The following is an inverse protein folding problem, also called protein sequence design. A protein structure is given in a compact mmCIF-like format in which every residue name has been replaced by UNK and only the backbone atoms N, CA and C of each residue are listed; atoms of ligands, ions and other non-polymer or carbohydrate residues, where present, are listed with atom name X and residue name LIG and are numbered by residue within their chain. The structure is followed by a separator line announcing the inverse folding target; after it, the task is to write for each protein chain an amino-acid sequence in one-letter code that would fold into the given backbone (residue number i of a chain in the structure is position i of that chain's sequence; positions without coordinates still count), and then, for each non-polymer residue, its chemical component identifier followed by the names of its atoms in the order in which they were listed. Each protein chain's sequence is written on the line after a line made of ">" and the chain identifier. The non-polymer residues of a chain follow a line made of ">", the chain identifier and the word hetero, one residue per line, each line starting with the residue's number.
data_IF_923774357180
#
_entry.id   IF_923774357180
#
_cell.length_a   1.000
_cell.length_b   1.000
_cell.length_c   1.000
_cell.angle_alpha   90.00
_cell.angle_beta   90.00
_cell.angle_gamma   90.00
#
_symmetry.space_group_name_H-M   'P 1'
#
loop_
_entity.id
_entity.type
_entity.pdbx_description
1 polymer ?
#
# COMPACT_ATOMS: atom_id res chain seq x y z
N UNK A 1 10.32 -4.93 -21.76
CA UNK A 1 10.06 -6.00 -20.85
C UNK A 1 11.19 -5.48 -19.85
N UNK A 2 10.27 -4.85 -18.79
CA UNK A 2 10.74 -4.54 -17.53
C UNK A 2 10.66 -5.83 -16.65
N UNK A 3 12.46 -6.07 -16.31
CA UNK A 3 13.40 -7.11 -15.18
C UNK A 3 12.38 -6.86 -13.89
N UNK A 4 12.13 -7.58 -13.05
CA UNK A 4 11.68 -7.57 -11.92
C UNK A 4 12.78 -7.51 -10.72
N UNK A 5 13.87 -7.26 -11.59
CA UNK A 5 15.13 -7.14 -10.96
C UNK A 5 15.35 -5.48 -10.26
N UNK A 6 14.60 -4.64 -10.89
CA UNK A 6 14.34 -3.30 -10.16
C UNK A 6 14.22 -3.31 -8.35
N UNK A 7 13.50 -4.11 -8.18
CA UNK A 7 12.75 -4.34 -6.91
C UNK A 7 13.72 -5.20 -6.22
N UNK A 8 14.41 -6.27 -6.53
CA UNK A 8 15.44 -7.21 -5.80
C UNK A 8 16.61 -6.61 -4.95
N UNK A 9 16.64 -5.80 -5.61
CA UNK A 9 17.63 -4.51 -5.19
C UNK A 9 17.93 -4.54 -3.16
N UNK A 10 17.03 -4.90 -2.63
CA UNK A 10 16.33 -4.23 -1.19
C UNK A 10 17.07 -5.22 -0.15
N UNK A 11 17.43 -6.33 -0.58
CA UNK A 11 18.80 -7.05 0.51
C UNK A 11 20.02 -6.60 0.81
N UNK A 12 19.85 -6.03 1.85
CA UNK A 12 20.96 -5.22 2.76
C UNK A 12 22.19 -6.49 2.79
N UNK A 13 23.48 -6.24 2.15
CA UNK A 13 24.72 -7.30 2.06
C UNK A 13 25.88 -6.27 2.77
N UNK A 14 26.12 -6.29 3.88
CA UNK A 14 27.10 -5.42 4.94
C UNK A 14 28.63 -6.36 3.96
N UNK A 15 29.20 -6.00 2.96
CA UNK A 15 30.14 -6.86 3.10
C UNK A 15 31.39 -5.29 2.98
N UNK A 16 32.08 -5.53 4.24
CA UNK A 16 33.36 -4.79 4.54
C UNK A 16 34.57 -5.57 3.84
N UNK A 17 35.26 -4.71 3.69
CA UNK A 17 36.95 -4.80 3.30
C UNK A 17 37.39 -4.16 2.14
N UNK A 18 38.23 -3.49 1.25
CA UNK A 18 39.80 -3.20 2.89
C UNK A 18 39.87 -1.97 1.46
N UNK A 19 41.31 -1.84 2.58
CA UNK A 19 42.09 -0.37 1.83
C UNK A 19 42.81 -0.33 0.83
N UNK A 20 42.70 0.16 -0.02
CA UNK A 20 44.41 0.51 -1.04
C UNK A 20 44.32 2.17 -1.61
N UNK A 21 45.37 2.91 -0.87
CA UNK A 21 45.63 3.82 -1.86
C UNK A 21 46.59 4.24 -2.58
N UNK A 22 46.31 5.25 -4.02
CA UNK A 22 47.36 5.62 -4.80
C UNK A 22 46.88 7.04 -5.05
N UNK A 23 47.55 7.90 -4.47
CA UNK A 23 47.60 9.23 -5.09
C UNK A 23 48.17 9.46 -6.14
N UNK A 24 46.81 10.25 -7.52
CA UNK A 24 47.06 10.64 -8.73
C UNK A 24 46.95 11.83 -9.24
N UNK A 25 47.39 12.99 -8.81
CA UNK A 25 47.00 14.68 -9.02
C UNK A 25 46.69 14.68 -10.63
N UNK A 26 45.41 14.63 -11.00
CA UNK A 26 45.30 15.40 -11.94
C UNK A 26 44.10 16.59 -12.27
N UNK A 27 44.29 17.68 -12.05
CA UNK A 27 43.31 18.57 -12.37
C UNK A 27 43.26 19.06 -14.10
N UNK A 28 41.82 17.93 -14.19
CA UNK A 28 41.59 18.10 -15.44
C UNK A 28 39.92 19.06 -15.60
N UNK A 29 39.64 20.20 -15.87
CA UNK A 29 38.15 20.78 -16.08
C UNK A 29 37.81 20.07 -17.09
N UNK A 30 36.87 19.25 -16.67
CA UNK A 30 36.19 18.62 -17.82
C UNK A 30 34.44 17.81 -17.36
N UNK A 31 34.25 18.53 -15.61
CA UNK A 31 33.30 18.17 -15.23
C UNK A 31 31.69 18.92 -15.39
N UNK A 32 32.03 20.21 -16.31
CA UNK A 32 30.66 21.09 -16.12
C UNK A 32 30.10 20.92 -17.80
N UNK A 33 30.58 20.19 -18.62
CA UNK A 33 29.70 20.48 -19.74
C UNK A 33 28.75 18.98 -19.86
N UNK A 34 28.79 17.58 -19.24
CA UNK A 34 28.39 16.34 -19.30
C UNK A 34 27.30 16.29 -18.50
N UNK A 35 27.13 17.56 -16.90
CA UNK A 35 26.18 18.01 -16.39
C UNK A 35 24.86 18.20 -16.30
N UNK A 36 25.36 19.39 -17.63
CA UNK A 36 24.29 20.26 -17.84
C UNK A 36 23.00 19.05 -18.85
N UNK A 37 23.44 18.38 -19.83
CA UNK A 37 22.83 17.40 -20.63
C UNK A 37 21.65 16.44 -19.61
N UNK A 38 22.90 15.78 -18.86
CA UNK A 38 22.33 14.99 -17.76
C UNK A 38 20.85 15.34 -16.97
N UNK A 39 20.77 16.81 -16.63
CA UNK A 39 20.11 17.41 -15.92
C UNK A 39 18.75 18.02 -16.60
N UNK A 40 19.15 18.32 -17.73
CA UNK A 40 17.71 18.61 -19.08
C UNK A 40 17.12 17.83 -19.40
N UNK A 41 17.79 16.26 -19.40
CA UNK A 41 17.31 15.31 -20.23
C UNK A 41 16.18 14.86 -18.79
N UNK A 42 17.00 14.49 -17.94
CA UNK A 42 15.87 14.38 -16.23
C UNK A 42 14.98 15.36 -16.74
N UNK A 43 14.98 16.54 -16.86
CA UNK A 43 13.53 17.10 -16.52
C UNK A 43 13.02 17.18 -17.85
N UNK A 44 13.50 17.25 -18.73
CA UNK A 44 12.31 16.69 -20.24
C UNK A 44 11.97 15.36 -19.81
N UNK A 45 12.41 14.03 -19.46
CA UNK A 45 11.52 13.18 -19.05
C UNK A 45 10.32 12.72 -17.97
N UNK A 46 10.84 13.91 -16.97
CA UNK A 46 9.56 13.98 -15.80
C UNK A 46 8.57 15.22 -16.77
N UNK A 47 8.93 15.96 -17.25
CA UNK A 47 7.83 16.91 -17.92
C UNK A 47 6.85 15.77 -18.74
N UNK A 48 7.47 15.42 -19.76
CA UNK A 48 7.02 14.03 -20.41
C UNK A 48 6.13 13.35 -19.95
N UNK A 49 6.41 12.63 -18.70
CA UNK A 49 6.01 11.95 -17.47
C UNK A 49 4.45 12.27 -17.45
N UNK A 50 4.54 14.21 -16.57
CA UNK A 50 3.29 14.25 -16.19
C UNK A 50 2.45 15.08 -17.87
N UNK A 51 3.20 14.89 -18.76
CA UNK A 51 2.12 15.03 -19.82
C UNK A 51 1.24 14.08 -20.16
N UNK A 52 1.63 12.40 -20.54
CA UNK A 52 1.15 11.06 -20.12
C UNK A 52 0.26 10.81 -19.17
N UNK A 53 0.61 11.46 -17.88
CA UNK A 53 0.09 11.08 -16.67
C UNK A 53 -1.81 12.25 -16.89
N UNK A 54 -1.39 13.61 -17.68
CA UNK A 54 -2.67 13.96 -17.57
C UNK A 54 -3.20 13.81 -18.87
N UNK A 55 -2.69 13.04 -19.87
CA UNK A 55 -3.33 12.51 -20.98
C UNK A 55 -4.23 11.12 -20.47
N UNK A 56 -3.99 10.41 -19.18
CA UNK A 56 -4.59 9.34 -18.70
C UNK A 56 -3.71 8.13 -19.67
N UNK A 57 -2.21 8.56 -20.09
CA UNK A 57 -1.34 7.36 -20.94
C UNK A 57 -0.92 6.80 -19.50
N UNK A 58 -1.14 6.38 -18.45
CA UNK A 58 -0.64 5.94 -17.35
C UNK A 58 0.63 4.98 -17.60
N UNK A 59 0.54 3.95 -18.29
CA UNK A 59 1.32 3.07 -18.84
C UNK A 59 2.51 3.31 -19.22
N UNK A 60 2.63 4.57 -20.03
CA UNK A 60 3.60 5.44 -20.28
C UNK A 60 4.23 6.37 -19.74
N UNK A 61 3.80 6.85 -18.94
CA UNK A 61 4.08 7.73 -17.63
C UNK A 61 5.14 6.88 -16.80
N UNK A 62 4.43 5.70 -16.70
CA UNK A 62 5.17 4.67 -15.58
C UNK A 62 6.53 4.34 -16.15
N UNK A 63 6.55 4.17 -17.50
CA UNK A 63 7.60 3.42 -18.22
C UNK A 63 9.00 5.28 -18.07
N UNK A 64 8.20 6.00 -18.10
CA UNK A 64 9.04 7.09 -17.65
C UNK A 64 9.56 7.68 -16.47
N UNK A 65 8.83 7.31 -15.67
CA UNK A 65 8.50 8.46 -14.24
C UNK A 65 9.76 6.67 -13.15
N UNK A 66 9.61 5.82 -13.55
CA UNK A 66 10.35 4.93 -12.78
C UNK A 66 11.73 4.81 -13.08
N UNK A 67 12.21 4.88 -13.91
CA UNK A 67 13.79 5.08 -14.52
C UNK A 67 14.42 6.09 -13.43
N UNK A 68 13.34 7.28 -13.35
CA UNK A 68 13.81 8.86 -12.56
C UNK A 68 13.73 8.30 -11.59
N UNK A 69 13.43 7.93 -10.72
CA UNK A 69 13.37 7.53 -9.55
C UNK A 69 14.15 6.14 -9.00
N UNK A 70 14.45 5.31 -9.44
CA UNK A 70 15.58 4.66 -9.44
C UNK A 70 17.10 5.42 -9.68
N UNK A 71 17.03 6.66 -10.57
CA UNK A 71 18.41 7.04 -10.76
C UNK A 71 18.62 7.70 -9.30
N UNK A 72 17.46 8.42 -8.59
CA UNK A 72 17.29 8.94 -7.22
C UNK A 72 17.97 7.98 -6.68
N UNK A 73 17.41 7.44 -5.98
CA UNK A 73 17.82 5.97 -5.21
C UNK A 73 19.43 5.61 -5.21
N UNK A 74 19.80 5.91 -5.98
CA UNK A 74 21.03 5.07 -6.42
C UNK A 74 22.00 5.97 -5.80
N UNK A 75 21.60 7.29 -5.11
CA UNK A 75 22.38 8.38 -5.31
C UNK A 75 23.05 9.06 -6.34
N UNK A 76 22.76 8.66 -7.34
CA UNK A 76 23.32 9.68 -8.65
C UNK A 76 22.33 10.82 -8.84
N UNK A 77 23.33 11.64 -7.76
CA UNK A 77 23.39 13.22 -7.56
C UNK A 77 22.42 13.77 -8.77
N UNK A 78 21.01 14.17 -8.11
CA UNK A 78 20.55 14.95 -8.66
C UNK A 78 21.17 16.24 -8.04
N UNK A 79 22.42 17.15 -8.59
CA UNK A 79 23.04 17.96 -7.83
C UNK A 79 22.50 18.94 -8.16
N UNK A 80 21.38 19.72 -7.40
CA UNK A 80 21.28 20.85 -7.65
C UNK A 80 19.48 20.84 -7.23
N UNK A 81 18.86 20.39 -7.71
CA UNK A 81 17.07 20.42 -7.43
C UNK A 81 16.35 19.22 -6.84
N UNK A 82 16.24 19.97 -5.69
CA UNK A 82 15.67 19.02 -4.53
C UNK A 82 14.30 18.92 -4.97
N UNK A 83 13.84 20.16 -5.49
CA UNK A 83 12.11 20.22 -6.03
C UNK A 83 11.65 18.96 -7.08
N UNK A 84 12.57 19.30 -8.34
CA UNK A 84 12.64 18.50 -9.00
C UNK A 84 12.44 16.62 -8.31
N UNK A 85 13.36 16.38 -7.90
CA UNK A 85 12.83 14.87 -7.01
C UNK A 85 11.91 14.39 -6.06
N UNK A 86 11.43 16.03 -5.65
CA UNK A 86 10.46 15.92 -4.98
C UNK A 86 9.40 15.74 -5.63
N UNK A 87 8.97 16.17 -6.79
CA UNK A 87 7.94 15.87 -8.28
C UNK A 87 8.23 14.67 -8.58
N UNK A 88 9.25 14.20 -8.95
CA UNK A 88 9.19 13.07 -9.39
C UNK A 88 8.63 11.99 -8.30
N UNK A 89 8.93 11.57 -6.95
CA UNK A 89 7.90 11.19 -5.90
C UNK A 89 6.80 11.18 -6.03
N UNK A 90 6.24 12.41 -5.76
CA UNK A 90 4.58 12.59 -6.02
C UNK A 90 3.54 12.23 -7.10
N UNK A 91 4.78 12.12 -8.56
CA UNK A 91 4.13 11.80 -9.71
C UNK A 91 4.46 10.10 -9.62
N UNK A 92 5.42 9.41 -8.51
CA UNK A 92 5.27 7.99 -8.89
C UNK A 92 4.44 7.69 -7.88
N UNK A 93 4.32 8.32 -6.53
CA UNK A 93 3.41 7.97 -5.30
C UNK A 93 1.46 8.02 -6.20
N UNK A 94 1.65 9.11 -6.63
CA UNK A 94 0.35 9.25 -7.38
C UNK A 94 -0.04 8.17 -8.58
N UNK A 95 0.84 7.58 -9.03
CA UNK A 95 1.29 6.31 -10.14
C UNK A 95 0.74 5.12 -9.17
N UNK A 96 1.99 5.29 -8.46
CA UNK A 96 1.55 4.19 -7.27
C UNK A 96 0.07 3.61 -6.90
N UNK A 97 -0.36 4.66 -5.90
CA UNK A 97 -1.90 4.46 -5.81
C UNK A 97 -3.26 4.15 -6.72
N UNK A 98 -2.33 4.50 -7.85
CA UNK A 98 -3.39 4.09 -9.58
C UNK A 98 -3.13 3.24 -9.50
N UNK A 99 -1.61 2.32 -9.63
CA UNK A 99 -2.12 1.14 -9.49
C UNK A 99 -2.12 0.29 -8.95
N UNK A 100 -2.29 0.26 -7.96
CA UNK A 100 -2.66 -0.66 -7.10
C UNK A 100 -4.54 -0.60 -6.66
N UNK A 101 -5.12 0.75 -6.70
CA UNK A 101 -6.80 0.15 -7.31
C UNK A 101 -6.97 0.17 -9.12
N UNK A 102 -5.94 0.15 -9.96
CA UNK A 102 -6.65 0.27 -11.28
C UNK A 102 -5.50 -0.61 -11.94
N UNK A 103 -5.08 -1.53 -11.04
CA UNK A 103 -3.77 -2.36 -12.17
C UNK A 103 -4.35 -2.42 -13.59
N UNK A 104 -5.12 -2.96 -14.27
CA UNK A 104 -5.85 -2.95 -15.78
C UNK A 104 -5.11 -1.54 -16.72
N UNK A 105 -4.54 -0.39 -16.05
CA UNK A 105 -4.75 0.66 -16.58
C UNK A 105 -3.22 1.15 -17.09
N UNK A 106 -1.99 -0.10 -16.60
CA UNK A 106 -1.14 -0.26 -16.46
C UNK A 106 -0.79 -1.19 -18.17
N UNK A 107 -0.95 -1.69 -18.58
CA UNK A 107 -0.91 -3.09 -19.12
C UNK A 107 0.18 -4.01 -18.97
N UNK A 108 0.32 -4.15 -17.72
CA UNK A 108 1.47 -5.16 -17.07
C UNK A 108 0.95 -6.36 -17.21
N UNK A 109 1.70 -7.28 -17.18
CA UNK A 109 2.22 -8.69 -17.15
C UNK A 109 1.50 -9.02 -15.55
N UNK A 110 0.36 -10.18 -15.77
CA UNK A 110 -0.45 -10.78 -14.15
C UNK A 110 1.07 -10.68 -13.04
N UNK A 111 2.26 -11.61 -13.49
CA UNK A 111 2.92 -11.77 -12.34
C UNK A 111 3.66 -10.98 -12.23
N UNK A 112 4.02 -9.87 -12.84
CA UNK A 112 4.76 -8.26 -12.85
C UNK A 112 4.15 -7.72 -11.95
N UNK A 113 2.60 -7.68 -11.54
CA UNK A 113 1.79 -7.02 -10.79
C UNK A 113 1.53 -7.72 -9.69
N UNK A 114 1.56 -8.63 -9.41
CA UNK A 114 1.47 -9.41 -8.58
C UNK A 114 2.77 -9.40 -7.16
N UNK A 115 4.02 -9.14 -7.79
CA UNK A 115 5.33 -9.29 -7.21
C UNK A 115 5.09 -7.86 -6.85
N UNK A 116 5.00 -6.57 -8.08
CA UNK A 116 4.68 -4.93 -7.74
C UNK A 116 4.21 -4.93 -6.25
N UNK A 117 2.78 -5.39 -6.62
CA UNK A 117 1.85 -5.14 -5.41
C UNK A 117 2.30 -5.88 -3.81
N UNK A 118 3.10 -7.01 -3.53
CA UNK A 118 3.59 -7.30 -2.59
C UNK A 118 4.98 -6.54 -2.40
N UNK A 119 5.40 -6.26 -2.73
CA UNK A 119 6.80 -5.39 -2.55
C UNK A 119 6.04 -3.90 -1.85
N UNK A 120 4.83 -3.34 -2.52
CA UNK A 120 4.42 -2.49 -2.08
C UNK A 120 3.65 -2.44 -0.37
N UNK A 121 3.27 -3.48 -0.64
CA UNK A 121 2.42 -3.88 0.73
C UNK A 121 3.53 -4.37 1.79
N UNK A 122 4.61 -4.40 1.50
CA UNK A 122 5.83 -4.82 2.42
C UNK A 122 7.08 -3.90 2.74
N UNK A 123 6.33 -2.21 2.69
CA UNK A 123 6.41 -1.57 3.04
C UNK A 123 7.60 -0.42 2.14
N UNK A 124 7.52 -0.79 0.84
CA UNK A 124 8.77 -0.20 0.02
C UNK A 124 8.20 1.49 -0.01
N UNK A 125 7.47 2.06 0.25
CA UNK A 125 7.32 3.76 -0.30
C UNK A 125 8.04 4.41 0.69
N UNK A 126 7.99 4.13 1.97
CA UNK A 126 8.76 4.44 3.20
C UNK A 126 9.93 4.20 2.91
N UNK A 127 10.50 2.52 2.84
CA UNK A 127 11.46 2.55 2.49
C UNK A 127 12.92 3.23 1.74
N UNK A 128 12.40 3.50 0.28
CA UNK A 128 12.83 4.42 -0.43
C UNK A 128 12.68 5.91 -0.30
N UNK A 129 11.80 6.49 0.55
CA UNK A 129 12.41 7.31 0.86
C UNK A 129 13.13 7.91 2.51
N UNK A 130 13.30 6.32 3.06
CA UNK A 130 14.48 6.45 4.55
C UNK A 130 15.29 6.69 3.40
N UNK A 131 15.76 5.60 1.98
CA UNK A 131 17.11 5.92 1.35
C UNK A 131 17.74 6.96 0.67
N UNK A 132 16.79 8.15 0.36
CA UNK A 132 17.18 9.16 -0.36
C UNK A 132 17.19 10.17 0.71
N UNK A 133 16.67 9.66 2.31
CA UNK A 133 16.81 10.48 3.32
C UNK A 133 18.25 10.40 4.08
N UNK A 134 18.49 9.36 3.69
CA UNK A 134 20.15 8.53 4.96
C UNK A 134 19.54 7.66 5.81
N UNK A 135 18.45 7.33 5.82
CA UNK A 135 18.26 5.88 6.78
C UNK A 135 17.62 7.13 7.83
N UNK A 136 17.23 8.44 8.18
CA UNK A 136 17.06 9.31 8.91
C UNK A 136 15.24 9.80 8.78
N UNK A 137 14.24 9.15 9.63
CA UNK A 137 12.92 9.87 9.40
C UNK A 137 12.61 11.15 9.69
N UNK A 138 13.30 12.26 10.57
CA UNK A 138 13.69 13.20 10.09
C UNK A 138 14.09 14.25 9.23
N UNK A 139 14.74 13.39 8.46
CA UNK A 139 14.98 14.25 6.80
C UNK A 139 13.86 13.80 5.96
N UNK A 140 12.97 13.28 6.00
CA UNK A 140 12.21 13.03 5.23
C UNK A 140 11.20 13.89 4.96
N UNK A 141 11.03 14.98 3.79
CA UNK A 141 10.02 15.33 3.33
C UNK A 141 8.50 15.15 3.79
N UNK A 142 7.61 16.28 4.54
CA UNK A 142 6.77 15.99 5.69
C UNK A 142 5.33 15.77 4.59
N UNK A 143 5.44 16.42 3.01
CA UNK A 143 4.55 15.90 2.32
C UNK A 143 4.34 14.18 1.81
N UNK A 144 6.19 14.14 1.82
CA UNK A 144 6.34 12.94 0.80
C UNK A 144 5.96 11.18 1.75
N UNK A 145 6.16 11.67 2.58
CA UNK A 145 6.09 11.13 4.00
C UNK A 145 4.25 10.92 3.91
N UNK A 146 3.63 11.74 4.36
CA UNK A 146 1.90 11.92 4.01
C UNK A 146 1.45 11.42 3.00
N UNK A 147 1.90 11.88 2.08
CA UNK A 147 1.24 10.84 0.62
C UNK A 147 1.65 9.50 0.93
N UNK A 148 2.59 8.58 1.32
CA UNK A 148 3.03 7.33 1.53
C UNK A 148 2.47 7.17 2.35
N UNK A 149 2.12 7.18 3.67
CA UNK A 149 1.25 6.91 4.51
C UNK A 149 0.00 6.82 4.39
N UNK A 150 -0.96 8.20 3.51
CA UNK A 150 -1.90 7.68 2.77
C UNK A 150 -2.30 6.59 1.80
N UNK A 151 -1.39 6.37 1.10
CA UNK A 151 -1.26 5.23 -0.09
C UNK A 151 -1.48 3.89 1.06
N UNK A 152 -0.45 3.73 1.95
CA UNK A 152 -0.24 2.68 2.84
C UNK A 152 -1.61 2.56 3.10
N UNK A 153 -2.16 3.17 4.20
CA UNK A 153 -3.31 3.37 5.08
C UNK A 153 -4.68 2.70 4.37
N UNK A 154 -4.84 3.66 2.89
CA UNK A 154 -5.65 3.81 1.88
C UNK A 154 -5.96 2.15 0.86
N UNK A 155 -4.86 1.66 0.74
CA UNK A 155 -4.36 0.14 0.04
C UNK A 155 -5.03 -0.55 1.54
N UNK A 156 -5.06 -0.50 2.46
CA UNK A 156 -5.43 -1.34 3.54
C UNK A 156 -3.91 -2.43 3.45
N UNK A 157 -2.73 -1.82 3.81
CA UNK A 157 -1.26 -2.47 4.20
C UNK A 157 -1.25 -2.65 5.54
N UNK A 158 -0.75 -3.26 5.90
CA UNK A 158 -0.15 -4.20 7.72
C UNK A 158 -0.31 -2.62 8.50
N UNK A 159 -1.18 -2.38 9.20
CA UNK A 159 -1.67 -1.42 9.99
C UNK A 159 -0.53 -1.45 10.93
N UNK A 160 0.44 -2.66 11.77
CA UNK A 160 0.76 -2.81 12.47
C UNK A 160 2.16 -2.16 11.78
N UNK A 161 2.56 -2.11 11.09
CA UNK A 161 4.21 -1.80 10.23
C UNK A 161 3.89 0.12 10.33
N UNK A 162 2.08 0.75 9.97
CA UNK A 162 2.30 1.51 9.21
C UNK A 162 2.34 2.37 10.71
N UNK A 163 1.71 2.45 11.56
CA UNK A 163 1.60 2.66 13.38
C UNK A 163 3.17 2.75 13.52
N UNK A 164 4.40 2.01 13.35
CA UNK A 164 5.60 1.58 14.12
C UNK A 164 6.34 2.75 13.00
N UNK A 165 6.09 3.66 11.55
CA UNK A 165 6.83 3.93 10.57
C UNK A 165 5.93 5.23 10.95
N UNK A 166 4.76 5.78 11.44
CA UNK A 166 4.27 6.81 11.81
C UNK A 166 4.93 7.59 13.03
N UNK A 167 5.13 6.43 13.92
CA UNK A 167 5.75 6.79 15.29
C UNK A 167 7.00 7.15 15.48
N UNK A 168 7.82 6.40 14.42
CA UNK A 168 9.26 6.42 14.57
C UNK A 168 9.43 7.73 13.82
N UNK A 169 7.94 8.17 12.66
CA UNK A 169 8.56 9.92 12.11
C UNK A 169 8.47 10.57 13.09
N UNK A 170 6.95 10.52 13.48
CA UNK A 170 6.91 11.97 14.72
C UNK A 170 7.70 12.26 15.66
N UNK A 171 7.94 10.80 16.04
CA UNK A 171 9.53 11.16 17.28
C UNK A 171 10.95 11.46 16.89
N UNK A 172 11.35 11.10 15.35
CA UNK A 172 12.47 12.08 14.82
C UNK A 172 12.21 13.32 14.62
N UNK A 173 10.94 13.62 14.39
CA UNK A 173 10.28 15.22 14.28
C UNK A 173 10.06 15.91 15.78
N UNK A 174 10.06 15.46 16.77
CA UNK A 174 9.81 15.82 18.15
C UNK A 174 8.28 16.27 18.24
N UNK A 175 7.40 15.43 17.35
CA UNK A 175 6.25 15.45 17.77
C UNK A 175 5.37 14.52 19.18
N UNK A 176 6.07 13.35 19.60
CA UNK A 176 5.08 12.91 20.34
C UNK A 176 6.24 12.98 21.72
N UNK A 177 7.14 13.69 21.89
CA UNK A 177 8.05 14.09 22.84
C UNK A 177 7.94 15.35 23.72
N UNK A 178 7.81 16.17 23.23
CA UNK A 178 7.69 17.83 23.46
C UNK A 178 6.33 18.29 24.00
N UNK A 179 5.50 18.79 24.33
CA UNK A 179 4.30 19.22 25.16
C UNK A 179 4.02 20.75 24.79
N UNK A 180 4.06 20.73 23.21
CA UNK A 180 4.13 22.27 22.84
C UNK A 180 4.80 22.41 21.07
N UNK A 181 3.70 22.83 20.10
CA UNK A 181 3.82 22.97 18.86
C UNK A 181 4.17 24.20 18.73
N UNK A 182 5.15 24.29 18.67
CA UNK A 182 5.90 25.44 17.69
C UNK A 182 5.80 25.31 15.99
N UNK A 183 5.84 24.15 15.89
CA UNK A 183 6.37 23.89 14.39
C UNK A 183 4.62 24.28 13.58
N UNK A 184 4.56 25.36 12.21
CA UNK A 184 3.49 25.17 12.08
C UNK A 184 3.63 24.26 10.59
N UNK A 185 3.91 23.42 10.49
CA UNK A 185 4.43 22.64 9.62
C UNK A 185 2.83 21.83 9.51
N UNK A 186 1.99 22.23 8.46
CA UNK A 186 0.50 21.59 7.91
C UNK A 186 0.30 19.95 7.77
N UNK A 187 1.87 19.25 6.99
CA UNK A 187 1.50 18.65 6.53
C UNK A 187 1.73 17.04 7.92
N UNK A 188 2.92 18.11 9.17
CA UNK A 188 2.82 17.29 10.02
C UNK A 188 1.58 17.16 10.85
N UNK A 189 0.68 18.55 10.85
CA UNK A 189 -0.36 18.01 11.73
C UNK A 189 -1.19 16.63 11.31
N UNK A 190 -1.01 17.02 9.94
CA UNK A 190 -2.32 15.91 8.90
C UNK A 190 -1.91 14.10 9.12
N UNK A 191 -0.30 14.21 9.43
CA UNK A 191 0.40 13.19 9.85
C UNK A 191 0.17 12.46 11.36
N UNK A 192 0.15 13.22 12.04
CA UNK A 192 -0.19 13.32 13.72
C UNK A 192 -2.13 13.32 13.61
N UNK A 193 -2.73 13.61 12.95
CA UNK A 193 -3.98 13.46 12.90
C UNK A 193 -4.34 12.38 11.99
N UNK A 194 -3.45 11.78 11.05
CA UNK A 194 -3.42 10.80 10.50
C UNK A 194 -3.29 8.99 11.40
N UNK A 195 -2.25 9.55 12.11
CA UNK A 195 -1.23 8.93 12.78
C UNK A 195 -2.78 8.13 14.58
N UNK A 196 -3.01 9.78 15.58
CA UNK A 196 -4.03 9.38 16.42
C UNK A 196 -5.32 9.66 16.01
N UNK A 197 -6.51 9.54 14.25
CA UNK A 197 -7.76 9.34 14.75
C UNK A 197 -7.70 8.36 13.41
N UNK A 198 -6.53 7.58 12.99
CA UNK A 198 -6.94 6.84 11.98
C UNK A 198 -6.55 5.36 12.11
N UNK A 199 -5.33 5.39 12.47
CA UNK A 199 -4.25 4.39 12.54
C UNK A 199 -4.59 3.84 14.11
N UNK A 200 -4.13 4.38 14.85
CA UNK A 200 -3.87 3.90 16.57
C UNK A 200 -5.96 3.81 16.46
N UNK A 201 -6.79 4.11 16.32
CA UNK A 201 -7.89 3.34 16.21
C UNK A 201 -8.34 2.23 15.15
N UNK A 202 -7.60 2.08 14.18
CA UNK A 202 -7.84 0.87 13.26
C UNK A 202 -7.01 -0.40 13.83
N UNK A 203 -6.26 -0.31 14.78
CA UNK A 203 -5.02 -0.82 15.22
C UNK A 203 -5.71 -1.42 16.63
N UNK A 204 -6.88 -1.06 16.88
CA UNK A 204 -7.44 -1.33 18.16
C UNK A 204 -6.78 -0.16 19.24
N UNK A 205 -6.18 0.39 19.38
CA UNK A 205 -5.18 1.15 20.28
C UNK A 205 -5.54 2.85 20.46
N UNK A 206 -6.59 2.38 21.00
CA UNK A 206 -7.55 3.56 21.19
C UNK A 206 -6.89 4.25 22.48
N UNK A 207 -6.67 3.86 24.17
CA UNK A 207 -5.76 4.57 24.91
C UNK A 207 -4.80 5.32 24.91
N UNK A 208 -3.71 4.29 23.73
CA UNK A 208 -2.54 4.93 23.15
C UNK A 208 -2.68 6.49 22.55
N UNK A 209 -3.89 6.26 21.76
CA UNK A 209 -4.47 7.94 21.51
C UNK A 209 -4.92 8.59 21.97
N UNK A 210 -5.78 8.34 23.25
CA UNK A 210 -5.94 9.51 24.50
C UNK A 210 -4.73 9.59 25.07
N UNK A 211 -3.90 9.15 25.69
CA UNK A 211 -2.78 9.61 26.25
C UNK A 211 -1.84 10.01 25.41
N UNK A 212 -1.81 10.28 24.46
CA UNK A 212 -0.98 11.13 23.39
C UNK A 212 -1.52 12.56 23.10
N UNK A 213 -3.05 12.24 23.40
CA UNK A 213 -3.25 13.83 22.97
C UNK A 213 -3.32 14.55 23.95
N UNK A 214 -3.91 13.96 25.73
CA UNK A 214 -3.81 14.86 26.83
C UNK A 214 -2.11 14.82 27.13
N UNK A 215 -1.14 14.20 26.13
CA UNK A 215 0.23 14.67 26.81
C UNK A 215 0.89 16.01 25.92
N UNK A 216 0.50 15.65 24.34
CA UNK A 216 0.84 16.66 23.17
C UNK A 216 -0.27 17.98 23.35
N UNK A 217 -0.54 17.91 23.92
CA UNK A 217 -1.83 19.36 24.05
C UNK A 217 -1.88 19.88 25.74
N UNK A 218 -1.30 19.36 26.28
CA UNK A 218 -1.46 19.52 27.86
C UNK A 218 -1.22 20.91 28.39
N UNK A 219 -0.83 22.01 27.08
CA UNK A 219 -0.90 23.49 27.47
C UNK A 219 -2.58 23.88 27.06
N UNK A 220 -3.55 23.10 26.84
CA UNK A 220 -4.85 23.44 26.30
C UNK A 220 -5.96 22.53 26.48
N UNK A 221 -6.77 22.69 27.38
CA UNK A 221 -7.76 22.13 27.99
C UNK A 221 -8.79 21.99 26.72
N UNK A 222 -8.91 23.15 26.13
CA UNK A 222 -9.97 23.18 25.01
C UNK A 222 -9.58 22.14 24.22
N UNK A 223 -8.34 22.61 23.88
CA UNK A 223 -8.33 21.48 22.62
C UNK A 223 -8.01 19.93 22.95
N UNK A 224 -7.62 19.43 24.13
CA UNK A 224 -7.80 18.28 24.37
C UNK A 224 -9.38 17.52 24.38
N UNK A 225 -10.39 18.41 25.16
CA UNK A 225 -11.27 18.01 25.05
C UNK A 225 -12.05 17.85 23.90
N UNK A 226 -11.70 19.37 22.78
CA UNK A 226 -12.43 19.05 21.42
C UNK A 226 -11.96 17.65 21.03
N UNK A 227 -10.83 17.20 21.12
CA UNK A 227 -9.83 16.11 20.50
C UNK A 227 -10.12 14.70 20.43
N UNK A 228 -10.05 14.68 22.47
CA UNK A 228 -11.14 13.33 22.74
C UNK A 228 -12.69 13.38 22.52
N UNK A 229 -13.14 14.18 21.90
CA UNK A 229 -14.12 14.29 21.84
C UNK A 229 -14.23 13.55 20.50
N UNK A 230 -13.41 14.04 19.74
CA UNK A 230 -13.74 13.74 17.94
C UNK A 230 -13.27 12.11 18.10
N UNK A 231 -12.01 11.89 19.16
CA UNK A 231 -11.41 10.46 19.23
C UNK A 231 -12.44 9.31 19.77
N UNK A 232 -13.69 10.41 20.51
CA UNK A 232 -14.60 9.31 21.07
C UNK A 232 -15.84 8.80 19.78
N UNK A 233 -15.84 9.93 19.11
CA UNK A 233 -16.86 10.05 17.73
C UNK A 233 -16.34 8.47 17.08
N UNK A 234 -14.85 8.67 16.89
CA UNK A 234 -14.38 7.97 15.89
C UNK A 234 -14.61 6.48 16.65
N UNK A 235 -14.26 6.55 18.13
CA UNK A 235 -14.51 4.68 18.29
C UNK A 235 -15.97 4.54 17.80
N UNK A 236 -16.91 5.22 18.32
CA UNK A 236 -18.27 4.97 18.21
C UNK A 236 -18.75 4.48 17.10
N UNK A 237 -18.51 5.10 16.24
CA UNK A 237 -18.45 5.28 14.27
C UNK A 237 -17.40 3.38 13.75
N UNK A 238 -16.66 3.34 14.29
CA UNK A 238 -15.98 2.06 14.10
C UNK A 238 -16.79 0.64 14.66
N UNK A 239 -17.12 1.01 15.97
CA UNK A 239 -17.12 -0.22 16.80
C UNK A 239 -19.21 -0.05 15.36
N UNK A 240 -19.75 0.47 15.13
CA UNK A 240 -20.91 0.84 14.54
C UNK A 240 -20.76 0.08 13.15
N UNK A 241 -19.22 -0.23 12.17
CA UNK A 241 -18.92 -0.60 11.01
C UNK A 241 -18.50 -1.89 11.22
N UNK A 242 -18.35 -2.24 12.20
CA UNK A 242 -17.51 -3.57 12.86
C UNK A 242 -18.98 -4.46 13.92
N UNK A 243 -19.80 -4.43 13.95
CA UNK A 243 -21.11 -4.70 14.41
C UNK A 243 -21.83 -4.94 12.73
N UNK A 244 -21.94 -4.05 11.97
CA UNK A 244 -22.70 -3.93 10.30
C UNK A 244 -22.14 -5.55 9.99
N UNK A 245 -20.65 -5.26 9.84
CA UNK A 245 -19.65 -6.38 9.40
C UNK A 245 -19.98 -8.07 10.03
N UNK A 246 -20.35 -8.22 11.32
CA UNK A 246 -20.66 -9.22 11.83
C UNK A 246 -21.86 -9.63 11.41
N UNK A 247 -22.86 -8.54 11.78
CA UNK A 247 -24.20 -8.67 10.92
C UNK A 247 -24.62 -9.31 9.55
N UNK A 248 -23.53 -9.09 8.99
CA UNK A 248 -23.79 -8.95 7.34
C UNK A 248 -23.07 -10.97 6.72
N UNK A 249 -21.82 -11.07 7.72
CA UNK A 249 -20.83 -11.99 7.61
C UNK A 249 -22.06 -13.21 8.56
N UNK A 250 -22.26 -13.06 9.07
CA UNK A 250 -24.02 -14.09 9.90
C UNK A 250 -24.46 -14.15 8.94
N UNK A 251 -25.28 -13.31 8.79
CA UNK A 251 -26.43 -12.99 7.44
C UNK A 251 -26.04 -13.87 6.22
N UNK A 252 -25.10 -13.83 5.65
CA UNK A 252 -24.19 -14.51 4.63
C UNK A 252 -24.35 -16.15 4.68
N UNK A 253 -23.57 -16.00 6.11
CA UNK A 253 -23.80 -17.29 6.05
C UNK A 253 -25.15 -18.18 6.87
N UNK A 254 -25.77 -17.45 7.37
CA UNK A 254 -27.10 -18.20 7.38
C UNK A 254 -27.98 -18.77 6.15
N UNK A 255 -27.55 -17.92 5.21
CA UNK A 255 -27.80 -17.91 3.65
C UNK A 255 -27.15 -18.98 3.39
N UNK A 256 -25.82 -19.40 3.25
CA UNK A 256 -24.80 -20.67 2.71
C UNK A 256 -25.75 -21.50 3.54
N UNK A 257 -25.79 -21.63 4.37
CA UNK A 257 -26.46 -23.26 5.37
C UNK A 257 -27.65 -23.28 4.86
N UNK A 258 -28.44 -22.41 4.87
CA UNK A 258 -30.17 -22.71 4.17
C UNK A 258 -29.80 -23.30 2.82
N UNK A 259 -29.04 -22.44 1.73
CA UNK A 259 -28.91 -23.24 0.58
C UNK A 259 -28.00 -24.76 -0.02
N UNK A 260 -27.13 -24.96 1.37
CA UNK A 260 -26.66 -26.30 1.26
C UNK A 260 -28.14 -27.51 1.71
N UNK A 261 -28.50 -27.11 3.01
CA UNK A 261 -29.44 -27.71 3.52
C UNK A 261 -31.09 -28.05 2.75
N UNK A 262 -31.23 -27.18 1.45
CA UNK A 262 -31.91 -27.55 0.20
C UNK A 262 -31.78 -28.18 -0.43
N UNK A 263 -30.60 -27.95 -0.93
CA UNK A 263 -29.67 -28.70 -1.81
C UNK A 263 -29.79 -30.14 -1.35
N UNK A 264 -28.95 -30.84 -0.23
CA UNK A 264 -29.15 -32.19 0.41
C UNK A 264 -30.83 -32.29 0.28
N UNK A 265 -31.86 -31.72 0.91
CA UNK A 265 -32.96 -32.38 1.09
C UNK A 265 -33.50 -32.98 -0.50
N UNK A 266 -33.05 -31.86 -1.55
CA UNK A 266 -33.30 -32.36 -3.04
C UNK A 266 -32.93 -33.42 -3.38
N UNK A 267 -31.58 -33.69 -3.45
CA UNK A 267 -30.57 -35.06 -3.52
C UNK A 267 -31.23 -36.53 -3.04
N UNK A 268 -31.44 -36.29 -1.49
CA UNK A 268 -31.89 -37.43 -0.82
C UNK A 268 -33.39 -38.03 -1.40
N UNK A 269 -34.29 -36.45 -2.38
CA UNK A 269 -35.48 -37.12 -2.56
C UNK A 269 -35.40 -37.70 -4.10
N UNK A 270 -34.37 -37.52 -4.50
CA UNK A 270 -33.92 -37.50 -6.08
C UNK A 270 -33.53 -39.32 -6.03
N UNK A 271 -32.80 -39.36 -4.49
CA UNK A 271 -31.97 -40.99 -5.06
C UNK A 271 -33.44 -41.90 -4.34
N UNK A 272 -34.22 -41.22 -3.44
CA UNK A 272 -35.00 -42.25 -3.16
C UNK A 272 -36.39 -42.30 -3.97
N UNK A 273 -36.45 -41.50 -4.86
CA UNK A 273 -37.23 -41.78 -6.03
C UNK A 273 -36.54 -42.96 -6.84
N UNK A 274 -35.60 -42.63 -7.69
CA UNK A 274 -34.79 -43.72 -8.20
C UNK A 274 -34.78 -45.22 -7.46
N UNK A 275 -34.69 -45.24 -6.37
CA UNK A 275 -34.80 -46.81 -5.48
C UNK A 275 -36.17 -47.20 -5.76
N UNK A 276 -37.21 -46.50 -5.43
CA UNK A 276 -38.34 -46.64 -6.41
C UNK A 276 -38.94 -47.25 -7.61
N UNK A 277 -38.28 -46.74 -8.19
CA UNK A 277 -37.96 -47.40 -10.38
C UNK A 277 -37.72 -48.38 -10.87
N UNK A 278 -36.78 -48.69 -9.77
CA UNK A 278 -36.05 -49.85 -10.20
C UNK A 278 -36.15 -51.45 -9.57
N UNK A 279 -37.34 -51.46 -8.84
CA UNK A 279 -38.23 -52.58 -8.52
C UNK A 279 -39.13 -52.83 -9.22
N UNK A 280 -39.27 -52.14 -10.25
CA UNK A 280 -40.91 -52.75 -11.48
C UNK A 280 -40.29 -53.23 -12.34
N UNK A 281 -39.14 -53.75 -13.18
CA UNK A 281 -38.62 -53.98 -14.05
C UNK A 281 -38.16 -55.17 -14.18
N UNK A 282 -38.39 -56.08 -13.93
CA UNK A 282 -37.94 -57.73 -13.39
C UNK A 282 -39.37 -58.58 -13.83
N UNK A 283 -40.49 -58.23 -14.43
CA UNK A 283 -41.18 -59.46 -14.61
C UNK A 283 -42.03 -59.04 -16.34
N UNK A 284 -42.12 -60.43 -16.80
CA UNK A 284 -42.68 -60.54 -17.93
C UNK A 284 -41.96 -59.68 -19.55
N UNK A 285 -41.35 -61.15 -19.68
CA UNK A 285 -41.15 -61.51 -21.24
C UNK A 285 -40.65 -63.03 -21.06
N UNK A 286 -41.37 -64.26 -22.00
CA UNK A 286 -42.89 -64.25 -22.65
C UNK A 286 -42.74 -65.86 -23.25
N UNK A 287 -43.91 -65.95 -22.90
CA UNK A 287 -43.96 -67.61 -23.07
C UNK A 287 -45.10 -67.80 -24.43
N UNK A 288 -44.44 -67.66 -25.33
CA UNK A 288 -45.08 -68.53 -27.09
C UNK A 288 -44.02 -68.82 -27.53
N UNK A 289 -44.29 -69.81 -28.22
CA UNK A 289 -44.44 -70.99 -29.63
C UNK A 289 -44.15 -72.00 -29.80
N UNK A 290 -45.46 -72.93 -29.03
CA UNK A 290 -45.18 -74.21 -29.61
C UNK A 290 -46.78 -74.21 -30.62
N UNK A 291 -46.50 -74.41 -32.00
CA UNK A 291 -47.65 -75.09 -32.72
C UNK A 291 -46.47 -75.00 -33.35
N UNK A 292 -45.83 -76.55 -34.32
CA UNK A 292 -46.81 -76.75 -35.91
C UNK A 292 -45.58 -77.71 -36.11
N UNK A 293 -46.38 -79.47 -35.94
CA UNK A 293 -45.72 -80.37 -37.00
C UNK A 293 -45.84 -80.07 -38.90
#
# INVERSE_FOLDING_TARGET
>A
MLKASVFNGFNGSNESNGMNGSNGSNKGLNNSIVVVDSELSFCNSYQLAIKNYLNKNFHHSWNLILPLINEVLQGRKLIGNRDLAIGCFKLYFSLVDLFLKKPELFNLPRSERVIIEKEFKNGLLVNQLLVISGNDYGKIDSELFFIASLIEFGNEFEITKLELQLENYLRSNDYLTSGGFENDNKNLRKILSLYLFKVLPKNHNFEKSQELIEKIYIRDDIKISQKLAKLKQVKTNLQKIEEANKMEKTCQEKKRRGRRRKRKRKENKTINNNQRSTTSTTTTTTTEIAART
#
